data_IF_730653186713
#
_entry.id   IF_730653186713
#
_cell.length_a   1.000
_cell.length_b   1.000
_cell.length_c   1.000
_cell.angle_alpha   90.00
_cell.angle_beta   90.00
_cell.angle_gamma   90.00
#
_symmetry.space_group_name_H-M   'P 1'
#
loop_
_entity.id
_entity.type
_entity.pdbx_description
1 polymer ?
#
# COMPACT_ATOMS: atom_id res chain seq x y z
N UNK A 1 -1.97 -14.49 23.48
CA UNK A 1 -2.88 -13.56 24.05
C UNK A 1 -3.93 -14.52 24.04
N UNK A 2 -4.55 -14.56 25.52
CA UNK A 2 -5.76 -14.89 25.64
C UNK A 2 -7.42 -15.01 24.56
N UNK A 3 -7.20 -15.40 23.61
CA UNK A 3 -8.45 -14.54 22.47
C UNK A 3 -9.93 -15.13 23.19
N UNK A 4 -10.02 -16.24 24.24
CA UNK A 4 -10.91 -16.31 24.57
C UNK A 4 -11.57 -15.11 25.75
N UNK A 5 -10.89 -14.58 26.15
CA UNK A 5 -11.38 -13.53 27.17
C UNK A 5 -11.71 -11.74 26.12
N UNK A 6 -11.82 -11.83 24.83
CA UNK A 6 -12.03 -11.02 23.96
C UNK A 6 -13.56 -10.84 24.01
N UNK A 7 -14.03 -9.84 23.62
CA UNK A 7 -15.79 -9.61 23.46
C UNK A 7 -14.99 -10.41 21.45
N UNK A 8 -16.60 -10.58 20.84
CA UNK A 8 -17.00 -11.27 19.71
C UNK A 8 -16.66 -10.11 18.36
N UNK A 9 -16.93 -8.84 18.85
CA UNK A 9 -17.48 -7.92 17.76
C UNK A 9 -15.22 -7.39 17.85
N UNK A 10 -14.97 -7.52 19.35
CA UNK A 10 -13.66 -7.01 18.83
C UNK A 10 -12.47 -8.10 17.89
N UNK A 11 -13.09 -9.13 18.21
CA UNK A 11 -12.22 -10.29 17.32
C UNK A 11 -12.83 -10.08 15.92
N UNK A 12 -13.84 -9.98 15.51
CA UNK A 12 -14.35 -9.95 14.22
C UNK A 12 -13.49 -8.51 13.61
N UNK A 13 -13.39 -7.91 14.58
CA UNK A 13 -12.79 -6.40 13.72
C UNK A 13 -11.31 -6.46 13.35
N UNK A 14 -10.83 -7.12 14.69
CA UNK A 14 -9.41 -7.66 13.75
C UNK A 14 -8.91 -8.93 13.25
N UNK A 15 -9.85 -9.96 12.62
CA UNK A 15 -9.89 -10.49 11.83
C UNK A 15 -10.08 -9.48 10.38
N UNK A 16 -10.98 -8.67 10.57
CA UNK A 16 -11.58 -8.46 9.26
C UNK A 16 -9.98 -7.29 9.01
N UNK A 17 -9.54 -6.57 9.60
CA UNK A 17 -8.77 -5.87 9.91
C UNK A 17 -7.28 -6.39 9.53
N UNK A 18 -6.91 -7.72 9.70
CA UNK A 18 -5.63 -8.68 9.37
C UNK A 18 -5.49 -9.16 7.98
N UNK A 19 -7.15 -9.78 7.56
CA UNK A 19 -7.35 -9.90 6.26
C UNK A 19 -7.22 -8.95 5.17
N UNK A 20 -7.84 -7.63 5.69
CA UNK A 20 -7.64 -6.66 4.88
C UNK A 20 -6.18 -5.99 4.25
N UNK A 21 -5.33 -6.24 5.81
CA UNK A 21 -3.85 -5.79 6.17
C UNK A 21 -3.00 -6.73 4.75
N UNK A 22 -3.12 -8.60 4.89
CA UNK A 22 -2.63 -9.39 4.35
C UNK A 22 -2.98 -9.53 2.75
N UNK A 23 -4.36 -8.77 2.37
CA UNK A 23 -4.52 -8.61 1.28
C UNK A 23 -3.71 -7.74 -0.05
N UNK A 24 -3.74 -6.31 1.05
CA UNK A 24 -2.77 -5.01 0.73
C UNK A 24 -1.24 -5.47 0.55
N UNK A 25 -0.73 -6.28 1.32
CA UNK A 25 0.43 -6.40 1.47
C UNK A 25 0.99 -7.44 0.19
N UNK A 26 0.09 -8.64 0.23
CA UNK A 26 0.26 -9.50 -1.29
C UNK A 26 -0.39 -8.84 -2.27
N UNK A 27 -1.01 -7.71 -2.79
CA UNK A 27 -0.86 -6.98 -3.57
C UNK A 27 0.53 -6.20 -3.60
N UNK A 28 0.86 -5.28 -2.63
CA UNK A 28 2.19 -4.85 -3.02
C UNK A 28 3.55 -5.63 -3.40
N UNK A 29 3.19 -6.91 -2.33
CA UNK A 29 4.76 -7.86 -3.37
C UNK A 29 4.40 -8.08 -4.46
N UNK A 30 3.09 -8.65 -5.20
CA UNK A 30 3.46 -8.88 -6.65
C UNK A 30 3.29 -7.80 -7.24
N UNK A 31 2.76 -6.54 -7.25
CA UNK A 31 2.95 -5.48 -8.29
C UNK A 31 4.63 -4.90 -8.08
N UNK A 32 4.96 -4.60 -6.98
CA UNK A 32 6.59 -4.51 -6.65
C UNK A 32 7.68 -5.11 -7.60
N UNK A 33 7.47 -6.62 -7.28
CA UNK A 33 7.39 -7.73 -7.76
C UNK A 33 7.86 -7.95 -9.31
N UNK A 34 6.46 -7.60 -9.89
CA UNK A 34 6.60 -7.64 -11.30
C UNK A 34 6.23 -6.69 -12.05
N UNK A 35 6.36 -4.89 -11.15
CA UNK A 35 6.75 -3.87 -12.34
C UNK A 35 8.49 -3.37 -12.13
N UNK A 36 8.69 -3.99 -11.17
CA UNK A 36 10.82 -4.10 -10.93
C UNK A 36 11.09 -4.89 -12.48
N UNK A 37 10.61 -6.20 -12.50
CA UNK A 37 10.78 -6.93 -13.25
C UNK A 37 10.53 -6.93 -14.76
N UNK A 38 9.40 -6.05 -15.03
CA UNK A 38 8.36 -6.00 -16.38
C UNK A 38 8.00 -4.44 -16.65
N UNK A 39 8.07 -3.50 -15.97
CA UNK A 39 7.76 -2.65 -16.03
C UNK A 39 6.03 -1.83 -15.51
N UNK A 40 5.62 -1.15 -16.25
CA UNK A 40 4.38 -0.55 -15.95
C UNK A 40 3.35 -2.08 -16.94
N UNK A 41 3.53 -2.04 -17.66
CA UNK A 41 2.59 -3.16 -18.68
C UNK A 41 2.61 -4.46 -17.73
N UNK A 42 3.05 -4.97 -17.00
CA UNK A 42 3.86 -6.46 -16.33
C UNK A 42 2.61 -7.34 -16.21
N UNK A 43 1.26 -6.69 -16.95
CA UNK A 43 -0.04 -7.63 -16.27
C UNK A 43 -0.18 -8.43 -17.79
N UNK A 44 0.53 -7.79 -19.24
CA UNK A 44 0.52 -8.07 -20.35
C UNK A 44 1.80 -8.98 -20.90
N UNK A 45 3.10 -8.26 -20.16
CA UNK A 45 4.03 -8.86 -20.80
C UNK A 45 4.87 -9.66 -19.39
N UNK A 46 4.64 -10.07 -18.45
CA UNK A 46 5.24 -10.75 -17.02
C UNK A 46 4.52 -12.75 -17.51
N UNK A 47 5.81 -12.74 -18.26
CA UNK A 47 6.09 -14.48 -18.58
C UNK A 47 7.17 -14.92 -18.11
N UNK A 48 7.22 -16.52 -17.61
CA UNK A 48 8.26 -17.08 -17.50
C UNK A 48 8.56 -18.27 -18.75
N UNK A 49 9.39 -18.22 -19.79
CA UNK A 49 9.73 -18.80 -21.13
C UNK A 49 7.99 -18.15 -22.22
N UNK A 50 7.71 -19.15 -22.11
CA UNK A 50 6.10 -18.92 -23.02
C UNK A 50 4.49 -18.83 -22.06
N UNK A 51 5.23 -18.92 -20.52
CA UNK A 51 4.17 -18.68 -19.38
C UNK A 51 3.40 -17.63 -18.73
N UNK A 52 2.29 -17.30 -19.41
CA UNK A 52 1.72 -16.04 -18.88
C UNK A 52 1.80 -15.97 -17.20
N UNK A 53 2.15 -15.12 -16.13
CA UNK A 53 2.19 -14.61 -14.96
C UNK A 53 0.77 -15.15 -14.55
N UNK A 54 -0.21 -14.37 -15.21
CA UNK A 54 -1.59 -13.71 -14.84
C UNK A 54 -2.42 -14.85 -16.28
N UNK A 55 -3.43 -15.53 -15.53
CA UNK A 55 -4.46 -16.35 -16.31
C UNK A 55 -5.42 -15.67 -17.41
N UNK A 56 -5.99 -15.78 -18.50
CA UNK A 56 -6.59 -14.96 -18.93
C UNK A 56 -7.45 -14.16 -18.51
N UNK A 57 -8.40 -15.19 -17.86
CA UNK A 57 -9.64 -14.31 -17.01
C UNK A 57 -9.55 -13.48 -16.00
N UNK A 58 -8.04 -13.72 -15.29
CA UNK A 58 -7.25 -12.55 -14.61
C UNK A 58 -7.32 -11.59 -15.25
N UNK A 59 -6.58 -10.82 -16.53
CA UNK A 59 -6.27 -10.40 -17.29
C UNK A 59 -7.58 -9.58 -18.06
N UNK A 60 -8.99 -10.53 -18.19
CA UNK A 60 -9.97 -9.55 -18.27
C UNK A 60 -10.70 -9.42 -17.21
N UNK A 61 -10.23 -9.75 -16.34
CA UNK A 61 -11.08 -9.03 -15.04
C UNK A 61 -10.29 -7.21 -14.74
N UNK A 62 -8.87 -7.65 -14.82
CA UNK A 62 -7.89 -6.20 -14.79
C UNK A 62 -8.40 -5.11 -15.76
N UNK A 63 -8.79 -5.75 -17.44
CA UNK A 63 -8.90 -4.39 -17.81
C UNK A 63 -10.60 -4.08 -17.61
N UNK A 64 -11.63 -4.86 -17.43
CA UNK A 64 -12.71 -4.84 -16.85
C UNK A 64 -12.80 -3.27 -15.54
N UNK A 65 -12.18 -3.87 -14.66
CA UNK A 65 -12.65 -3.16 -13.48
C UNK A 65 -11.67 -2.03 -14.02
N UNK A 66 -10.59 -1.59 -14.57
CA UNK A 66 -9.67 -0.52 -14.62
C UNK A 66 -10.54 0.28 -15.96
N UNK A 67 -11.11 0.21 -16.43
CA UNK A 67 -11.98 0.42 -17.41
C UNK A 67 -13.36 1.28 -17.13
N UNK A 68 -13.82 0.16 -16.13
CA UNK A 68 -14.86 0.95 -15.30
C UNK A 68 -15.01 2.13 -13.90
N UNK A 69 -13.68 1.47 -13.37
CA UNK A 69 -13.38 2.74 -12.13
C UNK A 69 -11.96 2.49 -11.49
N UNK A 70 -11.32 3.75 -13.07
CA UNK A 70 -9.84 4.01 -12.68
C UNK A 70 -9.66 4.67 -11.80
N UNK A 71 -10.11 5.73 -11.23
CA UNK A 71 -9.66 5.92 -10.10
C UNK A 71 -9.49 5.37 -8.41
N UNK A 72 -10.71 4.06 -8.99
CA UNK A 72 -10.66 2.82 -7.55
C UNK A 72 -9.70 2.16 -7.76
N UNK A 73 -9.12 1.90 -8.81
CA UNK A 73 -8.45 0.30 -9.30
C UNK A 73 -6.81 1.30 -9.84
N UNK A 74 -6.05 1.77 -9.11
CA UNK A 74 -4.81 2.65 -9.79
C UNK A 74 -4.05 1.40 -10.30
N UNK A 75 -3.90 0.66 -9.46
CA UNK A 75 -3.25 -0.46 -9.70
C UNK A 75 -3.70 -1.62 -10.47
N UNK A 76 -3.55 -2.51 -11.17
CA UNK A 76 -3.83 -3.72 -11.48
C UNK A 76 -4.18 -4.37 -10.64
N UNK A 77 -3.56 -5.12 -10.03
CA UNK A 77 -3.24 -5.83 -8.47
C UNK A 77 -4.67 -5.51 -7.41
N UNK A 78 -5.24 -4.18 -7.85
CA UNK A 78 -5.90 -3.96 -6.76
C UNK A 78 -7.58 -4.10 -7.13
N UNK A 79 -7.22 -4.52 -8.41
CA UNK A 79 -8.67 -5.51 -9.17
C UNK A 79 -8.99 -7.01 -8.30
N UNK A 80 -7.82 -7.29 -8.24
CA UNK A 80 -8.10 -8.62 -7.50
C UNK A 80 -8.53 -9.52 -6.47
N UNK A 81 -9.04 -10.36 -6.27
CA UNK A 81 -9.74 -11.46 -5.23
C UNK A 81 -8.37 -12.15 -4.20
N UNK A 82 -8.87 -12.37 -3.06
CA UNK A 82 -7.62 -13.27 -2.08
C UNK A 82 -7.53 -14.09 -2.90
N UNK A 83 -8.28 -14.81 -3.81
CA UNK A 83 -8.16 -16.01 -4.50
C UNK A 83 -7.26 -16.06 -5.71
N UNK A 84 -7.47 -14.71 -6.39
CA UNK A 84 -6.52 -14.58 -7.79
C UNK A 84 -5.15 -14.44 -6.95
N UNK A 85 -5.46 -13.46 -5.89
CA UNK A 85 -3.38 -13.44 -5.37
C UNK A 85 -2.93 -14.94 -4.88
N UNK A 86 -3.62 -15.72 -4.43
CA UNK A 86 -3.00 -16.69 -3.92
C UNK A 86 -2.97 -17.47 -5.27
N UNK A 87 -3.75 -17.60 -6.40
CA UNK A 87 -3.18 -18.14 -7.76
C UNK A 87 -2.11 -17.59 -8.16
N UNK A 88 -1.92 -16.32 -8.29
CA UNK A 88 -0.91 -15.89 -8.70
C UNK A 88 0.41 -16.57 -8.10
N UNK A 89 0.90 -16.19 -6.72
CA UNK A 89 1.65 -16.25 -5.87
C UNK A 89 1.87 -18.15 -5.41
N UNK A 90 1.19 -19.03 -5.74
CA UNK A 90 1.04 -20.15 -4.95
C UNK A 90 1.19 -20.98 -6.56
N UNK A 91 1.01 -20.68 -7.57
CA UNK A 91 1.84 -21.43 -9.07
C UNK A 91 3.42 -21.36 -8.63
N UNK A 92 3.57 -22.83 -9.13
CA UNK A 92 5.29 -23.37 -8.64
C UNK A 92 6.02 -22.60 -9.46
N UNK A 93 5.48 -22.43 -11.00
CA UNK A 93 6.40 -21.62 -11.89
C UNK A 93 6.71 -19.91 -10.93
N UNK A 94 5.84 -19.07 -10.77
CA UNK A 94 6.05 -17.80 -10.50
C UNK A 94 6.57 -18.16 -8.98
N UNK A 95 5.92 -18.62 -8.02
CA UNK A 95 6.58 -18.99 -6.55
C UNK A 95 8.19 -19.08 -6.65
N UNK A 96 8.52 -20.10 -7.29
CA UNK A 96 10.21 -20.63 -7.67
C UNK A 96 10.89 -19.14 -8.02
N UNK A 97 10.12 -18.46 -9.29
CA UNK A 97 10.74 -17.90 -10.26
C UNK A 97 11.06 -15.96 -9.06
N UNK A 98 9.65 -15.43 -8.73
CA UNK A 98 9.57 -14.37 -8.38
C UNK A 98 9.18 -14.13 -6.37
N UNK A 99 8.63 -14.93 -6.57
CA UNK A 99 8.02 -14.95 -4.63
C UNK A 99 8.66 -15.75 -3.51
N UNK A 100 9.71 -16.67 -4.05
CA UNK A 100 10.74 -17.54 -3.13
C UNK A 100 10.65 -16.83 -1.64
N UNK A 101 12.15 -16.03 -2.57
CA UNK A 101 12.61 -15.08 -1.67
C UNK A 101 11.93 -14.22 -0.59
N UNK A 102 10.25 -14.07 -0.98
CA UNK A 102 9.48 -13.14 -0.26
C UNK A 102 8.52 -13.94 0.74
N UNK A 103 8.84 -15.67 0.50
CA UNK A 103 7.90 -16.23 1.21
C UNK A 103 8.90 -16.91 2.06
N UNK A 104 9.57 -17.78 1.55
CA UNK A 104 10.56 -18.73 2.39
C UNK A 104 10.99 -18.42 3.71
N UNK A 105 10.67 -17.67 4.39
CA UNK A 105 11.26 -17.55 5.73
C UNK A 105 9.93 -17.92 6.85
N UNK A 106 9.17 -18.16 6.06
CA UNK A 106 7.70 -18.97 7.05
C UNK A 106 7.13 -20.10 5.82
N UNK A 107 7.44 -19.94 4.87
CA UNK A 107 6.83 -20.72 3.72
C UNK A 107 7.85 -22.05 3.19
N UNK A 108 8.19 -22.37 3.87
CA UNK A 108 10.01 -23.38 3.94
C UNK A 108 9.47 -24.43 2.87
N UNK A 109 8.40 -24.77 2.96
CA UNK A 109 8.12 -25.92 1.83
C UNK A 109 7.63 -26.16 0.60
N UNK A 110 6.78 -25.20 0.37
CA UNK A 110 6.32 -24.93 -0.35
C UNK A 110 5.26 -24.27 -1.61
N UNK A 111 5.54 -23.56 -2.43
CA UNK A 111 4.53 -23.06 -3.43
C UNK A 111 2.77 -23.30 -2.74
N UNK A 112 2.66 -24.84 -2.84
CA UNK A 112 1.64 -25.44 -2.04
C UNK A 112 1.28 -25.18 -1.01
N UNK A 113 2.15 -24.86 -0.08
CA UNK A 113 1.63 -24.49 1.39
C UNK A 113 1.48 -23.00 1.43
N UNK A 114 2.18 -22.60 0.92
CA UNK A 114 1.38 -20.74 0.41
C UNK A 114 -0.48 -20.60 -0.26
N UNK A 115 -0.28 -21.40 -1.02
CA UNK A 115 -1.46 -21.68 -1.31
C UNK A 115 -2.60 -22.25 -0.85
N UNK A 116 -2.24 -22.67 -0.30
CA UNK A 116 -3.14 -23.68 0.77
C UNK A 116 -3.48 -22.43 1.85
N UNK A 117 -3.01 -21.60 2.29
CA UNK A 117 -2.73 -21.02 3.43
C UNK A 117 -3.96 -19.67 2.85
N UNK A 118 -3.42 -19.67 1.89
CA UNK A 118 -3.64 -18.11 0.99
C UNK A 118 -5.28 -18.63 0.88
N UNK A 119 -5.59 -19.74 0.45
CA UNK A 119 -7.05 -20.06 0.25
C UNK A 119 -8.20 -20.69 1.64
N UNK A 120 -7.48 -21.35 2.59
CA UNK A 120 -7.63 -21.20 4.35
C UNK A 120 -8.47 -19.55 4.48
N UNK A 121 -7.24 -18.36 4.19
CA UNK A 121 -7.93 -17.16 4.43
C UNK A 121 -8.85 -16.00 3.48
N UNK A 122 -8.93 -16.47 2.50
CA UNK A 122 -9.74 -16.81 0.91
C UNK A 122 -10.82 -16.78 1.67
N UNK A 123 -11.25 -17.79 2.13
CA UNK A 123 -12.53 -18.84 2.81
C UNK A 123 -13.14 -18.06 3.76
N UNK A 124 -12.56 -17.79 4.79
CA UNK A 124 -12.56 -16.95 6.31
C UNK A 124 -12.56 -14.96 6.08
N UNK A 125 -11.90 -14.57 4.71
CA UNK A 125 -12.71 -13.74 4.14
C UNK A 125 -14.17 -13.30 3.25
N UNK A 126 -14.42 -14.40 2.33
CA UNK A 126 -15.33 -14.67 2.23
C UNK A 126 -17.10 -14.81 3.07
N UNK A 127 -16.65 -15.99 4.44
CA UNK A 127 -17.62 -15.76 5.20
C UNK A 127 -17.68 -14.25 6.11
N UNK A 128 -16.74 -13.55 6.37
CA UNK A 128 -16.71 -12.43 7.09
C UNK A 128 -17.52 -11.48 6.57
N UNK A 129 -17.84 -11.55 5.21
CA UNK A 129 -18.12 -10.25 4.08
C UNK A 129 -19.47 -10.90 3.44
N UNK A 130 -19.98 -12.10 3.80
CA UNK A 130 -21.63 -12.36 3.37
C UNK A 130 -21.89 -12.91 4.66
N UNK A 131 -23.80 -12.65 5.19
CA UNK A 131 -24.41 -12.60 6.09
C UNK A 131 -23.95 -13.89 6.88
N UNK A 132 -22.93 -14.72 6.82
CA UNK A 132 -22.70 -16.06 7.88
C UNK A 132 -21.84 -15.39 8.60
N UNK A 133 -21.47 -14.05 9.16
CA UNK A 133 -21.14 -13.70 10.19
C UNK A 133 -21.19 -13.68 11.54
N UNK A 134 -22.35 -14.58 12.15
CA UNK A 134 -22.64 -14.49 13.47
C UNK A 134 -21.68 -15.65 14.45
N UNK A 135 -20.91 -16.56 13.69
CA UNK A 135 -20.42 -17.71 14.22
C UNK A 135 -18.78 -17.90 13.62
N UNK A 136 -17.82 -17.05 13.74
CA UNK A 136 -16.42 -17.70 13.33
C UNK A 136 -16.12 -17.79 15.04
N UNK A 137 -15.80 -19.20 15.01
CA UNK A 137 -15.14 -20.61 15.67
C UNK A 137 -13.85 -20.17 16.39
N UNK A 138 -13.41 -20.23 17.79
CA UNK A 138 -12.26 -19.75 18.18
C UNK A 138 -10.80 -20.31 17.17
N UNK A 139 -11.15 -21.16 16.35
CA UNK A 139 -10.36 -21.86 15.57
C UNK A 139 -9.91 -20.89 14.43
N UNK A 140 -11.19 -20.64 14.00
CA UNK A 140 -10.88 -19.92 12.27
C UNK A 140 -10.38 -18.57 13.00
N UNK A 141 -10.92 -18.16 14.16
CA UNK A 141 -9.85 -16.54 14.83
C UNK A 141 -8.01 -17.02 14.20
N UNK A 142 -7.99 -18.03 15.17
CA UNK A 142 -6.90 -18.47 15.21
C UNK A 142 -5.62 -18.71 14.33
N UNK A 143 -6.40 -18.95 13.17
CA UNK A 143 -6.21 -19.42 12.02
C UNK A 143 -6.01 -18.08 10.75
N UNK A 144 -6.88 -16.83 11.15
CA UNK A 144 -6.71 -15.69 10.47
C UNK A 144 -5.61 -15.13 11.08
N UNK A 145 -5.51 -14.59 12.62
CA UNK A 145 -4.51 -14.37 13.24
C UNK A 145 -3.34 -14.31 12.34
N UNK A 146 -2.86 -15.56 13.06
CA UNK A 146 -1.71 -16.75 12.62
C UNK A 146 -1.17 -16.57 11.64
N UNK A 147 -1.95 -17.21 10.68
CA UNK A 147 -1.47 -17.38 9.27
C UNK A 147 -1.52 -15.74 8.30
N UNK A 148 -2.31 -15.02 8.70
CA UNK A 148 -1.98 -13.86 8.21
C UNK A 148 -0.69 -13.07 8.44
N UNK A 149 -0.50 -12.97 9.54
CA UNK A 149 0.31 -12.58 10.27
C UNK A 149 2.02 -13.43 9.37
N UNK A 150 1.92 -14.15 9.74
CA UNK A 150 3.19 -15.39 8.99
C UNK A 150 3.23 -14.45 7.43
N UNK A 151 2.42 -14.37 6.60
CA UNK A 151 2.48 -13.36 5.44
C UNK A 151 2.81 -12.08 5.50
N UNK A 152 2.07 -11.52 6.47
CA UNK A 152 2.63 -10.13 6.59
C UNK A 152 3.83 -9.42 7.08
N UNK A 153 4.39 -11.33 7.71
CA UNK A 153 5.96 -10.80 8.29
C UNK A 153 6.85 -11.08 7.29
N UNK A 154 6.75 -12.40 6.59
CA UNK A 154 7.50 -12.75 5.69
C UNK A 154 7.50 -11.64 4.66
N UNK A 155 6.65 -11.34 4.06
CA UNK A 155 6.70 -10.05 3.44
C UNK A 155 7.61 -8.66 3.57
N UNK A 156 7.49 -8.39 5.26
CA UNK A 156 8.20 -7.21 5.71
C UNK A 156 9.82 -7.60 6.39
N UNK A 157 9.84 -8.83 5.96
CA UNK A 157 11.10 -9.51 5.99
C UNK A 157 12.01 -9.33 4.64
N UNK A 158 10.97 -9.71 3.68
CA UNK A 158 11.56 -9.59 2.29
C UNK A 158 12.03 -7.87 2.06
N UNK A 159 11.05 -6.84 2.35
CA UNK A 159 11.43 -5.35 2.01
C UNK A 159 11.95 -5.12 3.14
N UNK A 160 12.33 -5.39 3.97
CA UNK A 160 13.33 -5.05 5.53
C UNK A 160 15.17 -5.88 4.80
N UNK A 161 14.89 -6.86 4.50
CA UNK A 161 16.24 -7.18 3.82
C UNK A 161 16.55 -6.34 2.04
N UNK A 162 15.77 -6.08 1.50
CA UNK A 162 15.93 -5.42 0.14
C UNK A 162 15.94 -3.57 0.30
N UNK A 163 15.72 -3.43 1.76
CA UNK A 163 16.21 -2.00 2.09
C UNK A 163 17.41 -2.15 2.71
N UNK A 164 17.46 -3.18 3.69
CA UNK A 164 18.82 -3.40 4.10
C UNK A 164 20.04 -3.76 3.00
N UNK A 165 19.82 -3.77 1.96
CA UNK A 165 20.99 -3.47 0.69
C UNK A 165 21.09 -2.48 0.29
N UNK A 166 20.13 -1.74 0.56
CA UNK A 166 20.46 0.08 0.05
C UNK A 166 21.35 0.33 1.17
N UNK A 167 22.26 1.30 0.49
CA UNK A 167 23.53 1.87 1.74
C UNK A 167 23.09 2.23 2.04
N UNK A 168 21.55 3.01 2.33
CA UNK A 168 21.06 4.07 3.55
C UNK A 168 19.65 3.35 3.46
N UNK A 169 19.51 2.05 4.58
CA UNK A 169 18.00 1.39 4.64
C UNK A 169 17.31 2.78 5.96
N UNK A 170 16.49 3.34 4.63
CA UNK A 170 15.34 3.94 5.31
C UNK A 170 13.87 4.08 4.64
N UNK A 171 13.33 4.58 5.35
CA UNK A 171 11.73 4.08 5.40
C UNK A 171 11.73 5.81 3.80
N UNK A 172 10.62 5.26 2.91
CA UNK A 172 10.39 5.98 1.57
C UNK A 172 8.86 6.32 1.84
N UNK A 173 8.21 7.44 0.58
CA UNK A 173 7.32 7.45 0.48
C UNK A 173 6.61 6.19 -0.58
N UNK A 174 5.60 5.82 -0.92
CA UNK A 174 5.23 4.82 -1.69
C UNK A 174 3.97 5.44 -2.77
N UNK A 175 3.23 6.09 -1.80
CA UNK A 175 1.94 6.73 -2.35
C UNK A 175 1.92 8.17 -1.74
N UNK A 176 1.25 8.92 -3.08
CA UNK A 176 0.69 10.24 -2.22
C UNK A 176 -1.09 10.73 -3.11
N UNK A 177 -2.32 10.75 -2.11
CA UNK A 177 -3.63 11.25 -3.15
C UNK A 177 -3.83 12.42 -2.17
N UNK A 178 -4.83 12.94 -2.73
CA UNK A 178 -5.79 13.67 -2.46
C UNK A 178 -7.49 14.03 -2.31
N UNK A 179 -8.06 14.78 -1.97
CA UNK A 179 -9.41 14.65 -2.12
C UNK A 179 -9.86 15.16 -3.56
N UNK A 180 -9.12 16.01 -4.26
CA UNK A 180 -9.35 16.23 -5.89
C UNK A 180 -9.17 15.05 -6.54
N UNK A 181 -8.73 13.70 -5.87
CA UNK A 181 -8.39 12.90 -7.06
C UNK A 181 -7.01 12.71 -7.46
N UNK A 182 -5.79 13.12 -7.30
CA UNK A 182 -4.55 13.65 -7.64
C UNK A 182 -4.03 12.13 -7.01
N UNK A 183 -3.40 11.45 -7.70
CA UNK A 183 -2.87 10.04 -6.95
C UNK A 183 -1.96 9.90 -7.57
N UNK A 184 -0.02 9.48 -6.62
CA UNK A 184 0.80 9.75 -7.45
C UNK A 184 1.60 8.34 -6.35
N UNK A 185 1.86 7.64 -7.40
CA UNK A 185 3.17 6.32 -7.08
C UNK A 185 4.83 6.75 -6.94
N UNK A 186 5.23 6.90 -5.66
CA UNK A 186 6.64 7.02 -5.25
C UNK A 186 7.70 6.46 -5.46
N UNK A 187 8.58 6.53 -6.05
CA UNK A 187 9.71 5.57 -6.04
C UNK A 187 11.29 6.16 -6.12
N UNK A 188 10.95 7.56 -5.75
CA UNK A 188 12.53 8.32 -5.41
C UNK A 188 12.38 8.57 -4.30
N UNK A 189 13.67 9.06 -3.71
CA UNK A 189 14.21 9.62 -2.82
C UNK A 189 13.37 11.15 -2.08
N UNK A 190 13.89 11.68 -3.41
CA UNK A 190 13.17 13.10 -3.64
C UNK A 190 12.56 13.39 -4.83
N UNK A 191 10.61 13.29 -4.35
CA UNK A 191 9.80 13.66 -5.87
C UNK A 191 9.33 15.23 -5.65
N UNK A 192 9.28 15.43 -6.70
CA UNK A 192 8.31 17.05 -6.78
C UNK A 192 7.28 16.89 -8.07
N UNK A 193 5.80 17.40 -7.76
CA UNK A 193 5.17 16.93 -8.33
C UNK A 193 4.29 18.51 -8.84
N UNK A 194 3.84 19.07 -9.69
CA UNK A 194 3.07 20.44 -9.75
C UNK A 194 1.50 19.85 -10.26
N UNK A 195 0.94 20.18 -9.60
CA UNK A 195 -0.77 19.57 -9.92
C UNK A 195 -1.53 20.69 -10.03
N UNK A 196 -1.28 21.26 -11.34
CA UNK A 196 -2.10 22.68 -11.67
C UNK A 196 -2.91 22.53 -12.27
N UNK A 197 -3.94 21.28 -12.84
CA UNK A 197 -4.92 20.65 -13.33
C UNK A 197 -5.97 20.88 -12.93
N UNK A 198 -6.29 21.08 -11.37
CA UNK A 198 -7.38 21.78 -11.31
C UNK A 198 -7.09 22.39 -9.93
N UNK A 199 -7.52 23.57 -10.14
CA UNK A 199 -7.43 24.55 -9.12
C UNK A 199 -7.83 24.55 -7.30
N UNK A 200 -7.53 25.22 -6.67
CA UNK A 200 -7.80 25.31 -5.31
C UNK A 200 -8.48 26.58 -5.40
N UNK A 201 -9.57 26.88 -4.53
CA UNK A 201 -10.17 28.10 -4.13
C UNK A 201 -10.17 28.53 -2.72
N UNK A 202 -9.94 29.53 -2.08
CA UNK A 202 -9.97 29.96 -0.97
C UNK A 202 -11.19 29.46 -0.35
N UNK A 203 -10.83 28.98 0.93
CA UNK A 203 -12.31 28.26 1.71
C UNK A 203 -12.64 27.08 1.53
N UNK A 204 -11.79 26.26 0.68
CA UNK A 204 -11.47 25.21 0.10
C UNK A 204 -10.97 24.00 1.84
N UNK A 205 -11.71 22.78 1.54
CA UNK A 205 -10.93 22.11 2.81
C UNK A 205 -10.22 21.04 1.87
N UNK A 206 -9.02 20.73 1.92
CA UNK A 206 -8.26 19.29 1.05
C UNK A 206 -7.50 18.85 1.90
N UNK A 207 -7.76 17.65 1.76
CA UNK A 207 -6.96 16.41 2.44
C UNK A 207 -5.97 15.76 1.36
N UNK A 208 -4.60 15.51 2.19
CA UNK A 208 -3.76 15.07 1.72
C UNK A 208 -3.17 13.52 2.24
N UNK A 209 -3.02 12.90 1.85
CA UNK A 209 -2.35 11.64 2.00
C UNK A 209 -1.33 10.82 1.67
N UNK A 210 -0.45 10.32 2.77
CA UNK A 210 0.84 9.64 1.82
C UNK A 210 0.50 8.44 2.52
N UNK A 211 1.36 7.04 2.08
CA UNK A 211 1.55 6.29 2.26
C UNK A 211 3.07 6.09 2.62
N UNK A 212 3.90 5.15 3.44
CA UNK A 212 5.20 4.84 3.50
C UNK A 212 5.35 3.76 3.10
N UNK A 213 6.31 2.83 2.71
CA UNK A 213 6.71 1.64 2.81
C UNK A 213 6.07 0.83 4.17
N UNK A 214 5.43 0.17 4.15
CA UNK A 214 5.18 -0.53 4.70
C UNK A 214 6.26 -1.60 5.73
N UNK A 215 6.89 -2.08 5.16
CA UNK A 215 8.56 -2.52 5.76
C UNK A 215 9.01 -2.10 7.22
N UNK A 216 8.15 -0.56 7.21
CA UNK A 216 8.78 0.20 8.28
C UNK A 216 7.63 0.31 9.39
N UNK A 217 7.68 0.16 10.68
CA UNK A 217 6.95 0.47 11.62
C UNK A 217 6.65 1.85 11.80
N UNK A 218 5.16 2.30 11.60
CA UNK A 218 4.75 3.56 11.92
C UNK A 218 5.50 4.14 13.43
N UNK A 219 5.77 3.32 14.73
CA UNK A 219 6.92 3.81 15.55
C UNK A 219 8.24 4.43 15.15
N UNK A 220 9.33 3.86 14.28
CA UNK A 220 10.40 4.12 13.58
C UNK A 220 10.45 5.25 12.71
N UNK A 221 9.35 5.74 12.22
CA UNK A 221 9.63 7.23 11.87
C UNK A 221 8.61 8.15 12.35
N UNK A 222 8.69 9.81 11.66
CA UNK A 222 7.77 10.69 11.92
C UNK A 222 7.08 11.15 10.42
N UNK A 223 6.37 11.46 9.93
CA UNK A 223 5.75 12.22 9.21
C UNK A 223 5.71 13.63 9.41
N UNK A 224 6.36 14.82 8.73
CA UNK A 224 5.85 16.19 8.80
C UNK A 224 5.44 16.92 7.87
N UNK A 225 4.08 17.46 7.37
CA UNK A 225 3.30 18.57 6.26
C UNK A 225 4.54 19.58 6.94
N UNK A 226 4.73 20.46 5.73
CA UNK A 226 5.12 21.84 5.91
C UNK A 226 4.40 22.76 5.11
N UNK A 227 3.86 23.96 4.86
CA UNK A 227 4.10 25.02 4.24
C UNK A 227 4.96 25.94 4.41
N UNK A 228 5.29 26.75 3.26
CA UNK A 228 6.40 27.79 3.25
C UNK A 228 7.45 27.22 4.47
N UNK A 229 7.90 26.13 4.52
CA UNK A 229 9.10 25.73 5.17
C UNK A 229 8.66 25.15 7.13
N UNK A 230 7.24 25.92 7.49
CA UNK A 230 6.68 26.07 8.85
C UNK A 230 5.73 24.45 8.59
N UNK A 231 6.03 23.77 9.91
CA UNK A 231 5.20 23.04 9.93
C UNK A 231 3.64 22.76 10.32
N UNK A 232 2.68 22.36 9.64
CA UNK A 232 1.27 22.48 10.13
C UNK A 232 0.87 21.43 10.56
N UNK A 233 1.20 19.67 10.19
CA UNK A 233 0.16 18.77 10.37
C UNK A 233 1.19 17.48 10.93
N UNK A 234 1.49 16.41 11.44
CA UNK A 234 1.55 15.21 11.69
C UNK A 234 1.08 13.94 11.45
N UNK A 235 1.96 12.88 10.60
CA UNK A 235 0.94 11.59 10.29
C UNK A 235 0.61 11.77 9.23
N UNK A 236 0.38 10.16 8.89
CA UNK A 236 -0.02 10.05 7.39
C UNK A 236 -1.15 11.33 6.23
N UNK A 237 -1.81 11.97 7.62
CA UNK A 237 -3.09 12.82 6.66
C UNK A 237 -2.47 13.99 7.14
N UNK A 238 -3.19 15.03 6.44
CA UNK A 238 -3.16 16.23 6.63
C UNK A 238 -4.53 17.05 5.76
N UNK A 239 -5.61 17.59 6.42
CA UNK A 239 -6.63 18.26 6.56
C UNK A 239 -6.11 20.02 6.39
N UNK A 240 -6.15 20.68 5.32
CA UNK A 240 -5.75 22.42 5.44
C UNK A 240 -7.21 22.80 4.71
N UNK A 241 -7.35 23.38 5.74
CA UNK A 241 -8.44 25.22 5.00
C UNK A 241 -7.55 25.95 4.28
N UNK A 242 -7.67 26.45 3.25
CA UNK A 242 -6.93 27.32 2.35
C UNK A 242 -7.95 28.63 2.88
N UNK A 243 -6.61 29.38 3.33
CA UNK A 243 -6.99 31.44 3.72
C UNK A 243 -6.03 31.42 3.18
N UNK A 244 -6.54 33.07 2.97
CA UNK A 244 -5.80 34.46 2.26
C UNK A 244 -3.85 33.86 1.93
N UNK A 245 -3.35 33.54 2.81
CA UNK A 245 -2.11 33.78 2.75
C UNK A 245 -1.78 32.17 1.69
N UNK A 246 -2.53 31.21 1.73
CA UNK A 246 -2.15 30.60 0.89
C UNK A 246 -2.58 30.72 -0.64
N UNK A 247 -3.59 31.61 -0.96
CA UNK A 247 -3.50 32.19 -2.42
C UNK A 247 -2.36 32.67 -3.18
N UNK A 248 -2.59 31.80 -4.52
CA UNK A 248 -0.92 32.19 -5.45
C UNK A 248 -0.90 30.99 -6.25
N UNK A 249 -0.36 31.22 -7.26
CA UNK A 249 0.20 30.57 -8.47
C UNK A 249 0.66 29.17 -8.16
N UNK A 250 1.57 29.16 -6.99
CA UNK A 250 2.46 27.75 -6.58
C UNK A 250 2.35 28.10 -5.38
N UNK A 251 1.61 27.49 -4.74
CA UNK A 251 0.88 26.80 -2.87
C UNK A 251 2.15 26.16 -2.91
N UNK A 252 2.67 26.03 -2.62
CA UNK A 252 3.77 24.72 -2.39
C UNK A 252 3.21 23.65 -1.07
N UNK A 253 2.99 22.63 -0.50
CA UNK A 253 3.00 21.67 0.09
C UNK A 253 4.37 20.85 0.24
N UNK A 254 5.06 20.84 1.46
CA UNK A 254 5.95 19.50 1.87
C UNK A 254 5.89 18.63 2.60
N UNK A 255 6.38 17.23 2.37
CA UNK A 255 6.03 16.19 3.39
C UNK A 255 7.60 15.52 3.59
N UNK A 256 8.04 15.91 4.91
CA UNK A 256 8.99 15.15 5.46
C UNK A 256 8.93 14.02 5.72
N UNK A 257 9.50 12.93 5.49
CA UNK A 257 9.47 11.41 6.66
C UNK A 257 11.24 11.45 7.16
N UNK A 258 11.18 10.82 8.23
CA UNK A 258 12.81 11.25 9.00
C UNK A 258 12.52 9.81 9.98
N UNK A 259 13.24 9.07 9.67
CA UNK A 259 13.30 7.84 10.62
C UNK A 259 13.91 8.77 12.11
N UNK A 260 13.89 7.56 13.16
CA UNK A 260 14.76 7.74 14.40
C UNK A 260 15.78 7.33 14.49
N UNK A 261 16.51 7.53 13.84
CA UNK A 261 17.83 6.62 13.54
C UNK A 261 18.95 8.09 13.64
N UNK A 262 20.30 7.94 14.45
CA UNK A 262 21.09 8.69 14.29
C UNK A 262 21.93 9.77 13.22
N UNK A 263 21.25 8.35 12.14
CA UNK A 263 21.59 9.17 10.79
C UNK A 263 20.54 8.95 9.47
N UNK A 264 20.81 10.10 8.66
CA UNK A 264 19.35 10.04 7.80
C UNK A 264 20.23 10.19 6.00
N UNK A 265 19.51 9.50 5.33
CA UNK A 265 19.66 9.16 3.84
C UNK A 265 19.84 10.67 3.50
N UNK A 266 19.42 11.81 3.30
CA UNK A 266 19.85 12.90 3.09
C UNK A 266 19.92 14.14 3.98
N UNK A 267 20.77 14.79 3.47
CA UNK A 267 20.80 16.31 4.46
C UNK A 267 19.77 16.84 5.13
N UNK A 268 19.97 17.74 6.05
CA UNK A 268 19.23 18.29 7.15
C UNK A 268 17.89 17.24 7.74
N UNK A 269 18.52 16.12 8.40
CA UNK A 269 17.89 15.15 8.76
C UNK A 269 16.17 14.83 8.22
N UNK A 270 17.14 14.14 6.98
CA UNK A 270 15.30 13.25 6.16
C UNK A 270 16.15 12.19 5.70
N UNK A 271 14.94 11.63 5.19
CA UNK A 271 15.23 10.11 4.96
C UNK A 271 14.46 9.89 3.48
N UNK A 272 13.23 10.45 3.17
CA UNK A 272 12.48 11.03 1.40
C UNK A 272 11.72 12.07 2.09
N UNK A 273 11.25 12.87 0.91
CA UNK A 273 10.93 14.62 0.71
C UNK A 273 9.90 14.15 -0.71
N UNK A 274 8.84 14.82 -0.36
CA UNK A 274 7.67 14.64 -1.08
C UNK A 274 7.67 16.26 -1.56
N UNK A 275 7.60 17.13 -2.62
CA UNK A 275 6.79 18.33 -2.46
C UNK A 275 6.19 18.61 -3.55
N UNK A 276 4.98 19.22 -3.69
CA UNK A 276 3.50 19.15 -4.38
C UNK A 276 3.16 20.83 -4.74
N UNK A 277 3.12 21.64 -5.94
CA UNK A 277 2.67 22.25 -6.07
C UNK A 277 0.87 22.70 -6.94
N UNK A 278 0.55 23.18 -5.87
CA UNK A 278 -0.70 23.45 -6.54
C UNK A 278 -0.65 25.14 -7.18
N UNK A 279 -1.98 25.22 -7.91
CA UNK A 279 -2.67 26.85 -7.85
C UNK A 279 -3.42 26.77 -6.82
N UNK A 280 -3.48 27.93 -5.97
CA UNK A 280 -5.04 28.20 -5.33
C UNK A 280 -4.97 29.94 -5.68
N UNK A 281 -6.42 29.90 -5.94
CA UNK A 281 -6.96 30.98 -6.53
C UNK A 281 -8.20 31.72 -5.62
N UNK A 282 -8.15 32.90 -5.73
CA UNK A 282 -9.29 33.66 -4.49
C UNK A 282 -10.65 33.23 -4.98
N UNK A 283 -11.31 33.47 -4.05
CA UNK A 283 -12.78 33.24 -4.36
C UNK A 283 -13.41 33.66 -5.32
N UNK A 284 -13.88 33.30 -6.15
CA UNK A 284 -14.83 33.39 -7.90
C UNK A 284 -15.75 34.29 -7.04
N UNK A 285 -15.69 35.71 -8.07
CA UNK A 285 -16.41 36.61 -7.87
C UNK A 285 -17.68 36.15 -8.36
N UNK A 286 -19.36 35.79 -8.20
CA UNK A 286 -19.99 35.71 -8.37
C UNK A 286 -20.50 37.00 -8.73
#
# INVERSE_FOLDING_TARGET
MALHLLNSEDLRSACRQRLESCELWLRALIHDTLLREFGENYTDTAKIGDLSVFQSKIKERIQSYQNENPSQYPRPVDTLTFEHLGSIIGRDDNYNKFFRASLESEFIFSSKHVKHIVSILAGHRNALYHANSPTLSLHAVEQILCYGNDIIESIKAHYSKMSAQDKFPAPTFTRYSDSLGNVKYLNEIQNHFSLTTKPLFLGDTVRFEVEVDSSYSPDEYTITWRIKGEPVANGYVCELELKNNHVGQKFGLQVDLTSKKDWHRMGGNLDALLTLNYEVLPMPHI
#
